data_IF_608949995122
#
_entry.id   IF_608949995122
#
_cell.length_a   1.000
_cell.length_b   1.000
_cell.length_c   1.000
_cell.angle_alpha   90.00
_cell.angle_beta   90.00
_cell.angle_gamma   90.00
#
_symmetry.space_group_name_H-M   'P 1'
#
loop_
_entity.id
_entity.type
_entity.pdbx_description
1 polymer ?
#
# COMPACT_ATOMS: atom_id res chain seq x y z
N UNK A 1 6.20 17.72 -46.94
CA UNK A 1 6.48 18.02 -45.21
C UNK A 1 5.13 17.55 -44.59
N UNK A 2 5.12 16.12 -44.25
CA UNK A 2 3.83 16.21 -43.37
C UNK A 2 4.33 15.74 -42.28
N UNK A 3 3.72 15.92 -40.94
CA UNK A 3 3.39 15.96 -39.75
C UNK A 3 3.03 14.78 -39.15
N UNK A 4 3.26 13.85 -38.57
CA UNK A 4 3.42 12.67 -37.76
C UNK A 4 2.29 12.87 -36.51
N UNK A 5 1.23 13.17 -36.30
CA UNK A 5 0.19 12.69 -35.26
C UNK A 5 0.22 11.69 -34.59
N UNK A 6 1.25 11.39 -33.38
CA UNK A 6 1.17 10.03 -32.49
C UNK A 6 0.13 10.40 -31.66
N UNK A 7 -1.23 9.75 -31.68
CA UNK A 7 -2.51 9.28 -30.47
C UNK A 7 -1.39 8.39 -29.82
N UNK A 8 -1.02 8.48 -28.46
CA UNK A 8 -0.91 7.44 -27.25
C UNK A 8 -2.23 7.38 -26.68
N UNK A 9 -2.60 6.21 -26.96
CA UNK A 9 -3.99 5.88 -26.43
C UNK A 9 -3.96 5.73 -24.65
N UNK A 10 -3.58 6.37 -23.99
CA UNK A 10 -3.76 6.50 -22.41
C UNK A 10 -5.35 5.41 -22.18
N UNK A 11 -5.11 4.18 -21.80
CA UNK A 11 -6.11 3.57 -20.72
C UNK A 11 -6.76 3.74 -19.68
N UNK A 12 -7.73 4.60 -19.71
CA UNK A 12 -8.30 5.02 -18.75
C UNK A 12 -9.37 3.45 -17.65
N UNK A 13 -8.81 3.54 -16.91
CA UNK A 13 -9.62 2.17 -16.10
C UNK A 13 -10.58 3.11 -15.29
N UNK A 14 -11.78 2.71 -15.99
CA UNK A 14 -12.70 3.31 -15.30
C UNK A 14 -13.14 2.30 -14.10
N UNK A 15 -13.18 2.49 -12.73
CA UNK A 15 -13.81 1.52 -11.93
C UNK A 15 -15.02 2.59 -11.77
N UNK A 16 -16.21 1.34 -12.04
CA UNK A 16 -17.55 1.33 -12.31
C UNK A 16 -18.10 2.11 -10.81
N UNK A 17 -18.64 3.47 -10.52
CA UNK A 17 -19.62 3.37 -9.59
C UNK A 17 -20.97 2.16 -9.69
N UNK A 18 -21.03 2.00 -8.05
CA UNK A 18 -22.62 0.77 -8.00
C UNK A 18 -22.92 1.78 -6.55
N UNK A 19 -24.26 1.56 -6.57
CA UNK A 19 -25.00 2.85 -5.65
C UNK A 19 -24.85 2.08 -4.29
N UNK A 20 -24.69 3.68 -3.98
CA UNK A 20 -25.39 3.79 -2.48
C UNK A 20 -27.01 2.91 -1.96
N UNK A 21 -27.08 1.87 -1.06
CA UNK A 21 -28.37 1.07 -0.55
C UNK A 21 -29.08 2.08 0.65
N UNK A 22 -29.26 3.11 0.51
CA UNK A 22 -29.66 3.77 1.91
C UNK A 22 -30.57 2.81 2.30
N UNK A 23 -31.14 1.74 3.51
CA UNK A 23 -31.80 1.79 4.20
C UNK A 23 -31.23 1.22 6.14
N UNK A 24 -31.96 2.12 7.15
CA UNK A 24 -32.28 1.66 7.92
C UNK A 24 -31.12 1.85 9.58
N UNK A 25 -31.24 3.10 9.74
CA UNK A 25 -31.17 3.86 11.48
C UNK A 25 -32.22 2.53 11.80
N UNK A 26 -31.72 2.06 13.18
CA UNK A 26 -32.24 1.92 14.68
C UNK A 26 -31.47 0.98 14.93
N UNK A 27 -30.29 1.23 15.91
CA UNK A 27 -30.46 0.80 17.46
C UNK A 27 -29.43 1.06 18.33
N UNK A 28 -29.54 2.52 19.12
CA UNK A 28 -28.66 3.02 19.69
C UNK A 28 -28.62 1.99 20.74
N UNK A 29 -27.73 1.28 21.22
CA UNK A 29 -26.92 0.81 22.81
C UNK A 29 -26.05 0.84 23.32
N UNK A 30 -25.71 2.20 24.28
CA UNK A 30 -24.41 2.49 24.92
C UNK A 30 -24.10 1.41 25.81
N UNK A 31 -23.25 0.85 25.53
CA UNK A 31 -22.28 0.32 27.07
C UNK A 31 -20.93 0.34 26.54
N UNK A 32 -20.00 1.25 27.07
CA UNK A 32 -19.44 1.49 28.09
C UNK A 32 -17.84 0.82 28.30
N UNK A 33 -16.99 1.77 28.60
CA UNK A 33 -15.17 1.42 28.68
C UNK A 33 -15.15 1.46 30.00
N UNK A 34 -14.47 0.70 30.69
CA UNK A 34 -13.46 0.08 31.57
C UNK A 34 -13.36 -1.06 31.57
N UNK A 35 -11.85 -1.31 31.20
CA UNK A 35 -10.74 -2.46 31.94
C UNK A 35 -10.92 -3.81 32.54
N UNK A 36 -10.08 -4.53 32.20
CA UNK A 36 -9.13 -5.54 32.47
C UNK A 36 -9.95 -6.58 33.24
N UNK A 37 -9.98 -7.97 32.82
CA UNK A 37 -8.75 -8.85 33.45
C UNK A 37 -9.14 -10.21 32.82
N UNK A 38 -8.52 -10.99 32.11
CA UNK A 38 -7.99 -12.34 32.98
C UNK A 38 -9.19 -13.56 32.18
N UNK A 39 -8.99 -14.17 30.97
CA UNK A 39 -8.09 -15.62 30.59
C UNK A 39 -8.95 -16.68 29.86
N UNK A 40 -8.49 -17.74 29.31
CA UNK A 40 -8.49 -19.05 28.88
C UNK A 40 -9.25 -19.13 27.85
N UNK A 41 -8.55 -19.40 26.36
CA UNK A 41 -8.48 -21.06 26.17
C UNK A 41 -7.63 -20.98 24.97
N UNK A 42 -6.49 -21.74 25.61
CA UNK A 42 -5.51 -22.36 24.30
C UNK A 42 -6.02 -22.61 23.05
N UNK A 43 -6.43 -22.38 22.11
CA UNK A 43 -6.55 -22.67 20.66
C UNK A 43 -4.81 -23.47 20.15
N UNK A 44 -4.71 -24.43 20.18
CA UNK A 44 -3.55 -24.87 19.30
C UNK A 44 -3.58 -23.89 17.95
N UNK A 45 -2.34 -22.87 18.17
CA UNK A 45 -2.07 -22.31 16.74
C UNK A 45 -1.48 -22.92 15.64
N UNK A 46 -2.86 -22.96 14.85
CA UNK A 46 -2.47 -23.23 13.24
C UNK A 46 -1.19 -23.01 13.28
N UNK A 47 -0.02 -23.98 12.81
CA UNK A 47 0.73 -24.13 12.45
C UNK A 47 0.78 -23.18 11.19
N UNK A 48 1.83 -22.15 11.18
CA UNK A 48 2.23 -21.33 9.87
C UNK A 48 2.62 -21.86 9.13
N UNK A 49 2.18 -20.90 7.51
CA UNK A 49 2.49 -21.55 6.48
C UNK A 49 4.45 -21.82 6.30
N UNK A 50 4.82 -23.33 6.19
CA UNK A 50 5.77 -23.40 5.93
C UNK A 50 6.67 -22.38 4.92
N UNK A 51 5.83 -21.76 4.29
CA UNK A 51 6.19 -20.73 3.06
C UNK A 51 6.29 -19.40 3.43
N UNK A 52 5.81 -18.66 4.23
CA UNK A 52 5.30 -17.44 4.65
C UNK A 52 5.45 -16.95 6.10
N UNK A 53 5.77 -18.19 7.34
CA UNK A 53 5.89 -17.95 8.40
C UNK A 53 4.64 -17.53 8.90
N UNK A 54 3.31 -17.09 8.57
CA UNK A 54 2.61 -16.54 8.88
C UNK A 54 1.12 -17.50 9.49
N UNK A 55 0.67 -17.20 10.55
CA UNK A 55 -0.92 -18.25 11.10
C UNK A 55 -2.01 -17.24 10.43
N UNK A 56 -3.14 -18.10 9.65
CA UNK A 56 -4.18 -17.66 9.26
C UNK A 56 -4.52 -16.70 10.59
N UNK A 57 -4.43 -16.64 12.04
CA UNK A 57 -4.46 -15.38 12.64
C UNK A 57 -3.98 -14.12 12.08
N UNK A 58 -2.75 -14.41 11.94
CA UNK A 58 -2.04 -12.76 11.35
C UNK A 58 -2.67 -12.67 9.87
N UNK A 59 -2.84 -13.40 8.93
CA UNK A 59 -2.95 -13.30 7.73
C UNK A 59 -4.49 -12.62 7.26
N UNK A 60 -5.21 -13.50 8.50
CA UNK A 60 -6.93 -12.13 8.71
C UNK A 60 -6.83 -11.09 9.36
N UNK A 61 -5.66 -10.77 10.28
CA UNK A 61 -5.82 -9.21 10.80
C UNK A 61 -5.00 -8.53 9.67
N UNK A 62 -3.80 -8.96 9.13
CA UNK A 62 -3.68 -8.18 7.61
C UNK A 62 -4.19 -7.92 6.86
N UNK A 63 -5.09 -8.73 6.10
CA UNK A 63 -5.99 -8.47 5.25
C UNK A 63 -7.38 -7.55 6.65
N UNK A 64 -7.29 -7.29 7.43
CA UNK A 64 -8.70 -6.62 7.91
C UNK A 64 -7.99 -5.53 8.37
N UNK A 65 -6.87 -5.29 8.53
CA UNK A 65 -5.92 -3.87 8.74
C UNK A 65 -5.79 -3.17 7.26
N UNK A 66 -5.47 -3.89 6.86
CA UNK A 66 -5.06 -3.31 4.88
C UNK A 66 -6.58 -2.80 4.78
N UNK A 67 -8.00 -3.59 4.67
CA UNK A 67 -8.98 -2.65 4.02
C UNK A 67 -9.19 -1.06 4.59
N UNK A 68 -8.48 -0.59 5.78
CA UNK A 68 -8.94 0.64 6.48
C UNK A 68 -7.82 1.78 5.85
N UNK A 69 -6.73 1.29 5.28
CA UNK A 69 -5.49 2.09 4.88
C UNK A 69 -6.11 1.81 3.26
N UNK A 70 -6.37 1.09 2.74
CA UNK A 70 -6.75 1.31 1.19
C UNK A 70 -8.08 1.82 0.82
N UNK A 71 -8.70 2.33 1.76
CA UNK A 71 -9.47 3.47 1.50
C UNK A 71 -9.16 4.69 0.84
N UNK A 72 -7.85 4.94 1.34
CA UNK A 72 -7.40 6.33 1.29
C UNK A 72 -6.25 6.18 0.48
N UNK A 73 -5.72 5.13 -0.50
CA UNK A 73 -4.58 4.17 -0.58
C UNK A 73 -4.31 5.53 -1.39
N UNK A 74 -4.45 6.22 -2.50
CA UNK A 74 -3.50 7.38 -2.87
C UNK A 74 -3.11 7.70 -2.11
N UNK A 75 -3.27 8.81 -1.13
CA UNK A 75 -3.38 9.81 -0.27
C UNK A 75 -2.23 9.31 0.45
N UNK A 76 -2.40 8.23 1.37
CA UNK A 76 -1.19 7.53 1.63
C UNK A 76 -0.34 7.08 1.40
N UNK A 77 -0.09 6.97 -0.04
CA UNK A 77 1.08 6.66 -0.84
C UNK A 77 2.03 7.68 -0.67
N UNK A 78 1.42 8.78 -0.96
CA UNK A 78 2.13 10.28 -1.13
C UNK A 78 2.50 10.45 0.69
N UNK A 79 1.48 9.82 1.36
CA UNK A 79 2.43 10.31 3.06
C UNK A 79 3.13 9.23 3.59
N UNK A 80 3.22 7.79 2.62
CA UNK A 80 4.34 7.24 2.92
C UNK A 80 5.83 7.77 2.53
N UNK A 81 5.70 8.60 1.47
CA UNK A 81 6.72 8.88 1.19
C UNK A 81 7.15 10.01 1.19
N UNK A 82 6.51 11.26 1.96
CA UNK A 82 6.70 12.28 2.44
C UNK A 82 7.37 11.74 3.54
N UNK A 83 6.81 11.24 4.62
CA UNK A 83 7.65 10.20 6.02
C UNK A 83 8.72 10.10 6.41
N UNK A 84 9.07 9.12 4.60
CA UNK A 84 9.99 8.41 4.48
C UNK A 84 11.62 9.47 4.46
N UNK A 85 11.03 10.18 3.37
CA UNK A 85 12.27 11.41 2.87
C UNK A 85 12.61 12.59 4.12
N UNK A 86 11.52 12.82 5.42
CA UNK A 86 11.40 13.72 6.16
C UNK A 86 12.01 12.56 7.26
N UNK A 87 12.28 11.25 7.20
CA UNK A 87 13.11 10.79 7.82
C UNK A 87 14.73 10.36 7.67
N UNK A 88 14.96 10.68 6.57
CA UNK A 88 15.74 9.87 5.57
C UNK A 88 15.74 11.06 4.01
N UNK A 89 16.52 12.54 4.72
CA UNK A 89 16.59 13.45 3.84
C UNK A 89 17.07 13.46 2.29
N UNK A 90 18.47 12.10 2.58
CA UNK A 90 19.32 11.74 1.38
C UNK A 90 18.67 10.76 0.44
N UNK A 91 17.66 10.55 0.97
CA UNK A 91 16.82 9.00 -0.07
C UNK A 91 16.05 9.60 -1.15
N UNK A 92 15.55 10.96 -0.92
CA UNK A 92 15.08 11.92 -1.91
C UNK A 92 16.22 12.11 -3.03
N UNK A 93 17.26 12.17 -2.70
CA UNK A 93 18.30 12.45 -3.94
C UNK A 93 17.94 11.45 -4.99
N UNK A 94 17.50 10.06 -4.58
CA UNK A 94 17.45 9.16 -5.32
C UNK A 94 16.07 9.04 -6.39
N UNK A 95 15.45 9.62 -5.87
CA UNK A 95 13.97 9.77 -7.06
C UNK A 95 14.33 11.42 -8.06
N UNK A 96 15.21 11.04 -8.82
CA UNK A 96 15.14 11.96 -9.76
C UNK A 96 14.20 13.12 -10.26
N UNK A 97 13.28 12.39 -10.68
CA UNK A 97 12.11 13.29 -10.80
C UNK A 97 11.19 14.41 -9.86
N UNK A 98 11.75 14.04 -8.52
CA UNK A 98 11.02 15.32 -7.58
C UNK A 98 12.10 15.20 -6.55
N UNK A 99 13.95 14.99 -6.52
CA UNK A 99 15.00 15.14 -6.04
C UNK A 99 15.10 16.85 -5.26
N UNK A 100 14.73 17.63 -6.04
CA UNK A 100 14.76 18.76 -5.68
C UNK A 100 13.10 19.62 -5.52
N UNK A 101 12.46 18.89 -4.69
CA UNK A 101 11.50 19.45 -4.47
C UNK A 101 11.35 19.64 -2.79
N UNK A 102 11.25 20.78 -2.34
CA UNK A 102 11.21 20.86 -0.90
C UNK A 102 9.90 20.57 -0.14
N UNK A 103 10.21 19.64 0.97
CA UNK A 103 9.29 19.02 1.83
C UNK A 103 8.65 19.96 2.41
N UNK A 104 7.56 20.82 1.17
CA UNK A 104 6.52 21.20 2.06
C UNK A 104 5.02 21.04 1.71
N UNK A 105 4.10 21.61 1.60
CA UNK A 105 3.20 20.94 1.36
C UNK A 105 2.87 20.86 -0.34
N UNK A 106 3.51 21.73 -1.30
CA UNK A 106 3.69 21.42 -2.45
C UNK A 106 4.12 20.19 -3.03
N UNK A 107 4.70 19.31 -2.40
CA UNK A 107 5.43 18.07 -2.07
C UNK A 107 4.07 17.16 -2.83
N UNK A 108 3.21 17.42 -2.02
CA UNK A 108 2.11 16.09 -1.73
C UNK A 108 1.37 16.40 -3.10
N UNK A 109 1.38 17.86 -4.49
CA UNK A 109 0.64 17.66 -5.62
C UNK A 109 1.33 17.53 -6.48
N UNK A 110 2.72 16.79 -6.01
CA UNK A 110 3.12 16.32 -7.07
C UNK A 110 2.92 15.20 -8.02
N UNK A 111 2.73 15.59 -9.21
CA UNK A 111 2.37 14.19 -9.93
C UNK A 111 2.79 13.14 -9.87
N UNK A 112 4.14 13.39 -10.09
CA UNK A 112 5.12 12.04 -10.53
C UNK A 112 5.01 11.49 -9.21
N UNK A 113 5.52 11.87 -7.65
CA UNK A 113 5.49 11.46 -6.15
C UNK A 113 3.75 10.82 -6.36
N UNK A 114 2.44 11.05 -6.39
CA UNK A 114 1.39 10.79 -6.48
C UNK A 114 1.19 9.41 -7.58
N UNK A 115 1.91 9.57 -8.57
CA UNK A 115 2.13 8.16 -9.44
C UNK A 115 3.01 7.01 -8.26
N UNK A 116 3.93 7.23 -8.04
CA UNK A 116 4.74 6.45 -7.29
C UNK A 116 4.60 5.98 -6.48
N UNK A 117 3.53 6.36 -5.31
CA UNK A 117 3.09 6.02 -4.58
C UNK A 117 1.91 5.11 -5.07
N UNK A 118 0.60 5.45 -6.00
CA UNK A 118 0.17 4.66 -6.80
C UNK A 118 0.62 3.21 -6.74
N UNK A 119 1.57 3.05 -8.03
CA UNK A 119 2.21 2.25 -8.17
C UNK A 119 2.86 1.37 -7.10
N UNK A 120 3.30 2.07 -5.56
CA UNK A 120 4.15 1.13 -4.48
C UNK A 120 2.61 0.53 -3.68
N UNK A 121 1.63 1.65 -3.40
CA UNK A 121 0.26 0.75 -2.70
C UNK A 121 -0.22 -0.17 -3.55
N UNK A 122 -0.46 -0.22 -5.33
CA UNK A 122 -0.69 -1.26 -5.96
C UNK A 122 -0.27 -2.70 -5.60
N UNK A 123 1.28 -2.73 -5.73
CA UNK A 123 1.95 -4.19 -5.38
C UNK A 123 1.63 -4.79 -4.49
N UNK A 124 1.89 -3.54 -3.23
CA UNK A 124 1.70 -3.63 -1.60
C UNK A 124 -0.10 -4.48 -1.79
N UNK A 125 -0.79 -3.83 -2.20
CA UNK A 125 -2.21 -3.97 -2.58
C UNK A 125 -2.49 -5.96 -2.99
N UNK A 126 -2.06 -6.47 -4.31
CA UNK A 126 -1.93 -7.16 -5.20
C UNK A 126 -1.22 -8.56 -4.14
N UNK A 127 -0.37 -7.80 -3.48
CA UNK A 127 0.90 -8.95 -2.45
C UNK A 127 -0.23 -8.85 -1.14
N UNK A 128 -0.98 -8.12 -0.36
CA UNK A 128 -2.31 -8.89 0.37
C UNK A 128 -3.33 -9.20 0.50
N UNK A 129 -4.10 -9.35 -0.98
CA UNK A 129 -5.08 -9.78 -1.61
C UNK A 129 -4.46 -11.14 -2.03
N UNK A 130 -3.58 -11.78 -2.30
CA UNK A 130 -3.44 -12.95 -3.12
C UNK A 130 -2.06 -13.75 -1.76
N UNK A 131 -1.79 -13.46 -0.67
CA UNK A 131 -1.26 -13.40 0.62
C UNK A 131 -1.14 -15.20 0.70
N UNK A 132 -2.24 -15.83 0.53
CA UNK A 132 -2.31 -17.21 0.38
C UNK A 132 -1.45 -17.74 -0.71
N UNK A 133 -1.12 -17.06 -1.87
CA UNK A 133 0.00 -17.59 -2.53
C UNK A 133 1.29 -17.32 -2.66
N UNK A 134 1.97 -17.69 -2.50
CA UNK A 134 3.35 -17.30 -1.99
C UNK A 134 4.03 -17.00 -3.53
N UNK A 135 4.01 -18.17 -4.03
CA UNK A 135 4.73 -18.01 -5.64
C UNK A 135 4.29 -16.90 -6.18
N UNK A 136 3.30 -16.45 -6.36
CA UNK A 136 2.48 -15.27 -7.00
C UNK A 136 2.98 -14.02 -6.28
N UNK A 137 3.53 -13.85 -5.47
CA UNK A 137 3.85 -12.94 -4.39
C UNK A 137 5.38 -12.66 -4.39
N UNK A 138 5.98 -13.99 -4.71
CA UNK A 138 7.60 -13.64 -5.06
C UNK A 138 7.46 -13.68 -6.61
N UNK A 139 7.17 -13.93 -7.29
CA UNK A 139 7.03 -13.15 -8.75
C UNK A 139 6.52 -11.58 -8.49
N UNK A 140 5.48 -11.27 -8.34
CA UNK A 140 5.18 -9.73 -7.75
C UNK A 140 6.29 -9.41 -7.75
N UNK A 141 6.67 -9.04 -5.95
CA UNK A 141 7.60 -8.55 -5.47
C UNK A 141 9.03 -8.72 -6.23
N UNK A 142 9.37 -9.95 -6.62
CA UNK A 142 10.35 -9.86 -7.42
C UNK A 142 10.69 -9.21 -8.64
N UNK A 143 9.40 -8.93 -9.23
CA UNK A 143 9.97 -7.59 -10.10
C UNK A 143 10.32 -6.20 -9.97
N UNK A 144 9.59 -6.12 -8.83
CA UNK A 144 9.63 -4.72 -7.78
C UNK A 144 11.01 -4.50 -7.39
N UNK A 145 11.62 -5.99 -6.58
CA UNK A 145 13.04 -5.79 -6.35
C UNK A 145 13.88 -5.32 -7.07
N UNK A 146 13.92 -6.18 -8.39
CA UNK A 146 14.50 -5.90 -9.42
C UNK A 146 14.97 -4.57 -10.21
N UNK A 147 13.70 -4.17 -10.14
CA UNK A 147 14.29 -2.42 -10.73
C UNK A 147 14.84 -2.01 -9.23
N UNK A 148 14.21 -2.09 -8.19
CA UNK A 148 14.98 -1.25 -7.13
C UNK A 148 16.75 -1.10 -7.05
N UNK A 149 17.15 -2.73 -7.80
CA UNK A 149 18.63 -2.70 -7.79
C UNK A 149 19.97 -2.18 -9.16
N UNK A 150 18.63 -1.62 -9.50
CA UNK A 150 19.06 -0.97 -10.51
C UNK A 150 19.69 0.34 -10.49
N UNK A 151 19.70 0.91 -9.44
CA UNK A 151 19.62 2.20 -8.54
C UNK A 151 20.72 2.47 -8.24
N UNK A 152 22.04 3.23 -8.64
CA UNK A 152 23.10 3.64 -8.11
C UNK A 152 23.13 4.05 -6.60
N UNK A 153 23.38 3.91 -5.85
CA UNK A 153 23.15 3.91 -4.40
C UNK A 153 22.08 2.53 -3.20
N UNK A 154 21.39 1.79 -4.48
CA UNK A 154 20.34 0.91 -3.43
C UNK A 154 21.04 0.63 -2.37
N UNK A 155 19.84 0.98 -1.08
CA UNK A 155 20.30 0.11 -0.09
C UNK A 155 19.28 -0.68 0.56
N UNK A 156 19.59 -2.16 0.39
CA UNK A 156 18.83 -2.91 1.17
C UNK A 156 18.26 -3.10 2.17
N UNK A 157 18.89 -2.59 3.63
CA UNK A 157 18.36 -1.69 4.67
C UNK A 157 16.90 -0.81 4.54
N UNK A 158 17.07 -0.60 3.55
CA UNK A 158 15.81 0.57 3.20
C UNK A 158 14.36 -0.26 3.02
N UNK A 159 14.32 -1.59 2.60
CA UNK A 159 13.39 -2.74 2.20
C UNK A 159 13.48 -3.88 3.55
#
# INVERSE_FOLDING_TARGET
MGCAQVKGRIGVVNFGESPLNEQSDKVRTQLDCSAEARLVVGGAAKSADPKLGLSDREIFKLRTTWKAVHRNVADTGVEMFISLFKSNQDLQAMFLKFSKLELSDNIRDNGDLALHGQIVMGILDEAIVNIDNPDFIRQRLGGAAATHRRFTGFYGKLF
#
